data_IF_372543165216
#
_entry.id   IF_372543165216
#
_cell.length_a   1.000
_cell.length_b   1.000
_cell.length_c   1.000
_cell.angle_alpha   90.00
_cell.angle_beta   90.00
_cell.angle_gamma   90.00
#
_symmetry.space_group_name_H-M   'P 1'
#
loop_
_entity.id
_entity.type
_entity.pdbx_description
1 polymer ?
#
# COMPACT_ATOMS: atom_id res chain seq x y z
N UNK A 1 36.46 3.45 9.21
CA UNK A 1 35.09 4.19 8.40
C UNK A 1 34.10 3.90 10.01
N UNK A 2 33.42 4.91 10.18
CA UNK A 2 32.78 4.96 11.36
C UNK A 2 31.37 4.57 10.75
N UNK A 3 30.73 3.50 11.19
CA UNK A 3 29.12 3.54 10.98
C UNK A 3 28.43 4.61 11.45
N UNK A 4 27.39 4.59 10.82
CA UNK A 4 26.42 5.72 11.00
C UNK A 4 25.13 4.88 12.18
N UNK A 5 25.40 5.40 13.46
CA UNK A 5 24.21 4.48 14.14
C UNK A 5 22.78 5.67 14.09
N UNK A 6 22.31 4.95 14.25
CA UNK A 6 20.84 5.00 13.73
C UNK A 6 20.29 5.16 15.31
N UNK A 7 19.43 5.71 15.68
CA UNK A 7 18.87 6.20 16.98
C UNK A 7 17.75 4.94 17.16
N UNK A 8 17.08 4.81 15.85
CA UNK A 8 16.10 3.73 16.02
C UNK A 8 16.74 2.08 16.10
N UNK A 9 18.23 1.97 15.32
CA UNK A 9 18.99 0.73 15.32
C UNK A 9 19.66 1.20 17.19
N UNK A 10 19.38 1.52 18.12
CA UNK A 10 20.24 1.56 19.00
C UNK A 10 18.74 1.07 20.59
N UNK A 11 17.37 1.36 19.87
CA UNK A 11 16.54 1.19 20.71
C UNK A 11 15.49 0.51 20.23
N UNK A 12 15.47 0.22 19.16
CA UNK A 12 14.54 -0.70 18.63
C UNK A 12 14.69 -2.28 18.13
N UNK A 13 14.50 -2.93 18.12
CA UNK A 13 14.99 -4.96 17.61
C UNK A 13 14.67 -4.43 16.04
N UNK A 14 15.49 -5.00 15.42
CA UNK A 14 15.77 -5.04 13.61
C UNK A 14 14.66 -5.81 13.24
N UNK A 15 13.73 -5.34 12.37
CA UNK A 15 12.86 -5.96 11.72
C UNK A 15 13.30 -6.57 10.13
N UNK A 16 13.02 -7.93 10.06
CA UNK A 16 13.76 -8.43 8.68
C UNK A 16 12.16 -8.80 7.93
N UNK A 17 12.32 -9.02 6.46
CA UNK A 17 11.36 -9.55 5.80
C UNK A 17 11.57 -10.67 5.65
N UNK A 18 11.66 -11.83 5.81
CA UNK A 18 12.34 -12.96 5.56
C UNK A 18 11.85 -13.79 4.27
N UNK A 19 10.11 -13.47 4.43
CA UNK A 19 9.30 -14.18 3.74
C UNK A 19 8.66 -12.72 2.59
N UNK A 20 8.41 -13.79 1.04
CA UNK A 20 8.13 -13.05 -0.14
C UNK A 20 6.77 -11.97 0.43
N UNK A 21 6.65 -11.10 -0.34
CA UNK A 21 5.63 -10.05 0.21
C UNK A 21 4.22 -9.94 -0.62
N UNK A 22 3.05 -10.04 -0.21
CA UNK A 22 1.93 -10.11 -0.73
C UNK A 22 1.21 -8.32 -0.21
N UNK A 23 1.72 -7.84 -1.39
CA UNK A 23 1.37 -6.48 -1.01
C UNK A 23 -0.83 -6.04 -1.32
N UNK A 24 -0.57 -5.36 -0.95
CA UNK A 24 -2.68 -4.80 -0.51
C UNK A 24 -2.58 -3.64 -0.74
N UNK A 25 -3.32 -3.33 -1.69
CA UNK A 25 -3.39 -1.62 -1.66
C UNK A 25 -5.09 -1.25 -1.90
N UNK A 26 -5.08 -0.44 -0.96
CA UNK A 26 -6.69 0.32 -0.49
C UNK A 26 -7.05 1.06 -1.25
N UNK A 27 -5.83 1.95 -1.53
CA UNK A 27 -6.36 3.13 -2.30
C UNK A 27 -4.88 3.28 -3.19
N UNK A 28 -5.10 2.20 -4.89
CA UNK A 28 -3.84 1.66 -5.22
C UNK A 28 -3.48 2.56 -6.28
N UNK A 29 -4.63 3.60 -6.86
CA UNK A 29 -3.99 4.58 -7.75
C UNK A 29 -3.81 4.11 -8.92
N UNK A 30 -2.28 4.40 -9.86
CA UNK A 30 -2.03 4.26 -11.01
C UNK A 30 -0.63 2.91 -9.77
N UNK A 31 -0.17 2.48 -8.55
CA UNK A 31 0.33 1.75 -7.85
C UNK A 31 1.80 2.16 -7.77
N UNK A 32 1.81 3.30 -7.34
CA UNK A 32 3.25 3.79 -7.44
C UNK A 32 3.75 2.73 -5.64
N UNK A 33 2.88 2.81 -5.02
CA UNK A 33 3.56 1.56 -3.88
C UNK A 33 4.55 0.56 -4.43
N UNK A 34 3.21 -0.19 -5.11
CA UNK A 34 4.10 -1.60 -5.89
C UNK A 34 5.57 -1.43 -6.94
N UNK A 35 5.28 0.22 -6.88
CA UNK A 35 6.41 0.67 -8.14
C UNK A 35 7.81 0.79 -7.54
N UNK A 36 7.40 1.29 -5.59
CA UNK A 36 8.23 1.26 -4.90
C UNK A 36 8.94 0.08 -4.42
N UNK A 37 8.29 -0.57 -4.21
CA UNK A 37 8.66 -2.27 -4.12
C UNK A 37 9.88 -2.99 -5.36
N UNK A 38 9.27 -2.51 -6.35
CA UNK A 38 9.96 -3.00 -7.17
C UNK A 38 11.34 -2.21 -7.71
N UNK A 39 10.98 -1.39 -7.33
CA UNK A 39 12.82 -0.22 -7.30
C UNK A 39 13.77 -0.92 -6.33
N UNK A 40 13.02 -1.07 -5.02
CA UNK A 40 13.80 -1.71 -3.97
C UNK A 40 14.26 -2.93 -4.24
N UNK A 41 14.10 -3.75 -4.96
CA UNK A 41 14.10 -4.84 -5.87
C UNK A 41 13.64 -6.12 -4.78
N UNK A 42 12.50 -5.77 -3.96
CA UNK A 42 11.96 -6.51 -3.05
C UNK A 42 11.31 -7.75 -3.84
N UNK A 43 11.32 -9.18 -2.99
CA UNK A 43 10.43 -10.24 -3.20
C UNK A 43 8.73 -9.71 -2.69
N UNK A 44 8.06 -9.17 -3.83
CA UNK A 44 6.55 -9.54 -3.53
C UNK A 44 5.97 -9.63 -4.77
N UNK A 45 4.65 -10.20 -4.62
CA UNK A 45 3.08 -10.47 -5.52
C UNK A 45 1.85 -9.19 -4.83
N UNK A 46 1.90 -8.96 -6.11
CA UNK A 46 0.24 -7.80 -6.52
C UNK A 46 -0.67 -9.08 -5.54
N UNK A 47 -1.27 -8.76 -4.65
CA UNK A 47 -2.33 -9.46 -3.79
C UNK A 47 -3.29 -9.33 -4.23
N UNK A 48 -3.60 -7.99 -3.07
CA UNK A 48 -5.34 -7.28 -3.33
C UNK A 48 -5.01 -6.18 -3.91
N UNK A 49 -6.39 -5.24 -4.44
CA UNK A 49 -5.94 -4.16 -4.85
C UNK A 49 -7.90 -3.69 -4.44
N UNK A 50 -7.38 -2.42 -4.10
CA UNK A 50 -9.06 -1.82 -3.72
C UNK A 50 -8.32 -0.27 -4.63
N UNK A 51 -9.31 -0.08 -5.72
CA UNK A 51 -9.37 0.89 -6.45
C UNK A 51 -10.99 1.15 -6.66
N UNK A 52 -11.41 2.30 -6.43
CA UNK A 52 -12.53 2.84 -7.09
C UNK A 52 -12.90 3.37 -8.89
N UNK A 53 -11.79 3.92 -9.53
CA UNK A 53 -11.79 4.64 -10.17
C UNK A 53 -11.35 3.54 -11.57
N UNK A 54 -12.09 3.67 -12.34
CA UNK A 54 -11.86 2.79 -13.67
C UNK A 54 -10.34 3.43 -14.38
N UNK A 55 -10.26 4.39 -14.70
CA UNK A 55 -9.12 4.46 -15.25
C UNK A 55 -7.76 4.51 -14.30
N UNK A 56 -8.01 4.73 -12.94
CA UNK A 56 -6.69 4.34 -12.01
C UNK A 56 -6.44 2.63 -12.41
N UNK A 57 -7.65 2.08 -12.00
CA UNK A 57 -7.42 0.68 -12.12
C UNK A 57 -6.95 0.18 -13.50
N UNK A 58 -7.37 0.75 -14.47
CA UNK A 58 -6.80 0.63 -15.82
C UNK A 58 -5.80 1.29 -15.92
N UNK A 59 -5.64 1.99 -15.43
CA UNK A 59 -3.91 2.38 -15.68
C UNK A 59 -2.86 1.13 -14.66
N UNK A 60 -2.98 1.08 -14.08
CA UNK A 60 -2.10 0.15 -12.42
C UNK A 60 -2.58 -1.36 -13.64
N UNK A 61 -3.36 -1.53 -14.00
CA UNK A 61 -2.86 -2.93 -14.59
C UNK A 61 -2.30 -3.01 -15.59
N UNK A 62 -2.50 -1.64 -16.71
CA UNK A 62 -1.33 -1.70 -17.99
C UNK A 62 0.21 -1.40 -17.42
N UNK A 63 0.27 -0.76 -16.02
CA UNK A 63 1.59 -0.99 -15.65
C UNK A 63 2.30 -2.12 -15.04
N UNK A 64 1.43 -2.56 -14.52
CA UNK A 64 1.31 -3.72 -13.48
C UNK A 64 1.52 -5.36 -14.33
N UNK A 65 0.52 -4.88 -15.33
CA UNK A 65 0.75 -6.44 -16.15
C UNK A 65 -0.50 -7.28 -15.02
N UNK A 66 -1.63 -6.67 -14.44
CA UNK A 66 -2.62 -7.27 -13.68
C UNK A 66 -3.54 -7.26 -14.31
N UNK A 67 -5.12 -7.89 -14.07
CA UNK A 67 -6.02 -7.79 -14.20
C UNK A 67 -7.29 -7.50 -12.81
N UNK A 68 -7.02 -6.51 -12.25
CA UNK A 68 -7.92 -6.31 -10.76
C UNK A 68 -9.33 -5.78 -11.44
N UNK A 69 -9.75 -5.69 -10.76
CA UNK A 69 -11.34 -5.22 -11.01
C UNK A 69 -12.03 -4.09 -9.94
N UNK A 70 -12.30 -3.06 -10.41
CA UNK A 70 -12.40 -1.85 -9.45
C UNK A 70 -13.24 -2.05 -8.35
N UNK A 71 -13.07 -1.85 -7.11
CA UNK A 71 -13.45 -1.75 -6.04
C UNK A 71 -13.95 -1.08 -4.99
N UNK A 72 -15.15 -0.90 -4.54
CA UNK A 72 -15.36 -0.04 -3.27
C UNK A 72 -14.82 -0.18 -1.94
N UNK A 73 -14.05 0.69 -1.75
CA UNK A 73 -13.53 0.12 0.01
C UNK A 73 -14.68 0.13 1.19
N UNK A 74 -15.58 0.74 0.75
CA UNK A 74 -16.73 0.82 1.68
C UNK A 74 -17.70 -0.85 1.57
N UNK A 75 -17.55 -1.41 0.65
CA UNK A 75 -18.44 -2.78 0.65
C UNK A 75 -17.17 -3.83 0.96
N UNK A 76 -15.63 -3.53 1.16
CA UNK A 76 -14.88 -4.16 1.65
C UNK A 76 -14.74 -4.12 3.18
N UNK A 77 -14.86 -5.87 3.53
CA UNK A 77 -14.09 -6.28 5.03
C UNK A 77 -12.65 -6.69 5.36
N UNK A 78 -12.78 -6.84 6.70
CA UNK A 78 -11.01 -7.40 6.67
C UNK A 78 -11.32 -8.94 6.47
N UNK A 79 -11.80 -9.31 6.77
CA UNK A 79 -11.88 -11.14 5.92
C UNK A 79 -11.84 -10.99 4.32
N UNK A 80 -12.21 -9.89 3.40
CA UNK A 80 -11.95 -9.86 2.19
C UNK A 80 -10.57 -10.21 1.85
N UNK A 81 -9.89 -9.53 2.83
CA UNK A 81 -8.08 -8.75 2.46
C UNK A 81 -7.52 -10.53 2.22
N UNK A 82 -7.94 -11.78 2.47
CA UNK A 82 -7.11 -12.88 2.41
C UNK A 82 -5.95 -12.97 3.33
N UNK A 83 -5.62 -12.35 4.35
CA UNK A 83 -4.86 -12.31 5.38
C UNK A 83 -4.44 -13.40 6.08
N UNK A 84 -4.23 -14.67 5.20
CA UNK A 84 -4.75 -16.20 5.69
C UNK A 84 -2.89 -17.04 6.37
N UNK A 85 -2.13 -16.51 5.22
CA UNK A 85 -0.96 -17.52 5.34
C UNK A 85 0.11 -16.80 6.14
N UNK A 86 -0.03 -16.84 6.93
CA UNK A 86 1.42 -15.81 7.59
C UNK A 86 2.34 -16.53 8.29
N UNK A 87 2.39 -17.65 8.01
CA UNK A 87 4.25 -18.49 8.40
C UNK A 87 5.02 -18.27 6.78
N UNK A 88 3.94 -18.14 5.56
CA UNK A 88 4.54 -18.42 4.02
C UNK A 88 4.78 -16.86 3.91
N UNK A 89 4.00 -15.58 4.11
CA UNK A 89 3.81 -14.56 3.67
C UNK A 89 3.73 -13.29 4.27
N UNK A 90 4.70 -12.57 4.37
CA UNK A 90 4.67 -10.99 4.78
C UNK A 90 3.37 -9.75 3.84
N UNK A 91 2.35 -10.26 4.81
CA UNK A 91 1.14 -8.80 4.20
C UNK A 91 1.79 -7.43 4.47
N UNK A 92 1.97 -6.65 3.50
CA UNK A 92 1.99 -5.34 3.17
C UNK A 92 0.69 -4.59 2.94
N UNK A 93 0.18 -4.18 3.93
CA UNK A 93 -0.87 -3.72 3.85
C UNK A 93 -0.91 -1.79 3.48
N UNK A 94 -0.83 -1.28 2.27
CA UNK A 94 -0.82 0.38 2.39
C UNK A 94 -2.32 0.96 2.04
N UNK A 95 -2.42 1.73 2.94
CA UNK A 95 -2.78 2.80 2.93
C UNK A 95 -2.99 3.89 3.28
N UNK A 96 -3.41 4.65 2.05
CA UNK A 96 -3.19 6.54 1.94
C UNK A 96 -4.21 7.08 2.33
N UNK A 97 -4.13 7.07 3.42
CA UNK A 97 -5.14 8.34 3.96
C UNK A 97 -4.68 9.84 3.71
N UNK A 98 -4.99 10.20 2.27
CA UNK A 98 -5.00 11.25 1.71
C UNK A 98 -5.76 12.61 3.17
N UNK A 99 -4.86 13.18 3.65
CA UNK A 99 -5.23 13.81 4.49
C UNK A 99 -6.43 14.71 4.00
N UNK A 100 -7.75 14.38 4.42
CA UNK A 100 -8.76 14.97 3.80
C UNK A 100 -9.69 16.14 4.60
N UNK A 101 -8.64 17.22 4.57
CA UNK A 101 -8.36 18.42 5.00
C UNK A 101 -9.48 19.58 4.39
N UNK A 102 -10.57 18.72 3.41
CA UNK A 102 -11.64 19.67 3.18
C UNK A 102 -12.67 18.60 2.84
N UNK A 103 -12.61 17.62 4.00
CA UNK A 103 -14.53 17.12 4.00
C UNK A 103 -15.47 17.86 4.68
N UNK A 104 -15.52 19.35 4.40
CA UNK A 104 -16.68 19.93 4.54
C UNK A 104 -17.60 20.20 3.59
N UNK A 105 -19.30 19.70 3.99
CA UNK A 105 -20.76 19.32 3.36
C UNK A 105 -20.71 20.21 2.00
N UNK A 106 -20.53 20.03 0.65
CA UNK A 106 -21.13 20.81 -0.20
C UNK A 106 -20.60 20.67 -1.34
N UNK A 107 -20.86 20.19 -2.70
CA UNK A 107 -20.90 20.28 -3.96
C UNK A 107 -19.68 20.77 -4.44
N UNK A 108 -19.55 20.53 -5.68
CA UNK A 108 -18.52 20.48 -6.76
C UNK A 108 -16.77 20.66 -7.36
N UNK A 109 -16.54 19.98 -8.36
CA UNK A 109 -15.37 20.95 -8.99
C UNK A 109 -13.85 19.93 -8.04
N UNK A 110 -13.25 19.80 -9.36
CA UNK A 110 -12.14 19.11 -8.90
C UNK A 110 -10.71 20.36 -9.59
N UNK A 111 -9.66 19.87 -9.12
CA UNK A 111 -8.13 20.14 -9.89
C UNK A 111 -6.97 19.00 -8.80
N UNK A 112 -6.12 18.35 -9.89
CA UNK A 112 -4.63 17.98 -9.02
C UNK A 112 -4.37 19.18 -9.03
N UNK A 113 -3.22 18.69 -7.49
CA UNK A 113 -1.95 18.97 -6.93
C UNK A 113 -1.34 19.14 -5.70
N UNK A 114 -0.18 17.88 -5.53
CA UNK A 114 0.64 18.32 -4.51
C UNK A 114 0.94 17.53 -3.32
N UNK A 115 1.68 16.62 -3.32
CA UNK A 115 2.43 15.95 -2.27
C UNK A 115 1.79 13.95 -1.91
N UNK A 116 2.51 13.41 -1.99
CA UNK A 116 1.83 11.87 -1.88
C UNK A 116 3.13 11.65 -0.44
N UNK A 117 2.28 11.16 0.78
CA UNK A 117 3.47 11.18 2.01
C UNK A 117 2.95 9.73 2.27
N UNK A 118 3.70 9.10 2.13
CA UNK A 118 3.44 7.36 2.36
C UNK A 118 3.82 6.95 3.63
N UNK A 119 2.72 6.30 4.45
CA UNK A 119 3.05 5.77 5.54
C UNK A 119 2.90 4.25 5.60
N UNK A 120 4.19 3.79 6.19
CA UNK A 120 4.00 2.04 6.03
C UNK A 120 3.88 1.86 7.39
N UNK A 121 2.83 0.82 7.82
CA UNK A 121 2.05 0.32 8.74
C UNK A 121 2.44 -0.82 9.16
N UNK A 122 3.50 -0.88 9.28
CA UNK A 122 3.35 -2.75 9.67
C UNK A 122 2.40 -3.39 10.45
N UNK A 123 1.75 -4.31 10.16
CA UNK A 123 0.32 -5.23 11.05
C UNK A 123 1.57 -6.32 11.85
N UNK A 124 1.65 -5.95 12.75
CA UNK A 124 1.85 -6.53 14.30
C UNK A 124 0.34 -6.89 14.63
N UNK A 125 0.16 -8.10 14.54
CA UNK A 125 -0.87 -8.78 15.70
C UNK A 125 0.19 -10.18 16.65
N UNK A 126 0.43 -9.37 18.08
CA UNK A 126 0.76 -10.94 18.56
C UNK A 126 0.70 -11.94 18.80
#
# INVERSE_FOLDING_TARGET
MYEQMSLFGLTKPEYHIDNKIRLIELFAGYGSQAMALRRLGADFEHYRVVEWDKYAMASYNAVHGTNFETTDISNIKGVDLGIVDRSRFTYLLTYLLLSMHRYKRGRAYGRYGRGFQYKIIPFMAG
#
